data_IF_054608862205
#
_entry.id   IF_054608862205
#
_cell.length_a   1.000
_cell.length_b   1.000
_cell.length_c   1.000
_cell.angle_alpha   90.00
_cell.angle_beta   90.00
_cell.angle_gamma   90.00
#
_symmetry.space_group_name_H-M   'P 1'
#
loop_
_entity.id
_entity.type
_entity.pdbx_description
1 polymer ?
#
# COMPACT_ATOMS: atom_id res chain seq x y z
N UNK A 1 -3.96 0.08 9.73
CA UNK A 1 -5.48 0.71 9.20
C UNK A 1 -4.87 0.12 7.33
N UNK A 2 -5.38 -0.73 6.89
CA UNK A 2 -5.11 -1.71 5.23
C UNK A 2 -6.53 -1.02 4.36
N UNK A 3 -6.02 -1.20 2.72
CA UNK A 3 -7.18 -0.70 1.94
C UNK A 3 -6.84 -2.39 1.13
N UNK A 4 -8.41 -2.62 0.22
CA UNK A 4 -8.20 -3.95 -0.24
C UNK A 4 -8.59 -3.37 -1.50
N UNK A 5 -8.37 -3.51 -2.93
CA UNK A 5 -8.22 -3.45 -3.94
C UNK A 5 -8.48 -4.69 -4.78
N UNK A 6 -8.94 -4.17 -5.69
CA UNK A 6 -8.94 -5.51 -7.16
C UNK A 6 -7.87 -5.29 -7.86
N UNK A 7 -6.52 -5.51 -7.88
CA UNK A 7 -5.75 -5.51 -8.75
C UNK A 7 -5.13 -7.00 -9.13
N UNK A 8 -4.60 -7.33 -10.16
CA UNK A 8 -3.65 -8.11 -10.14
C UNK A 8 -2.23 -7.97 -9.24
N UNK A 9 -2.13 -8.51 -8.76
CA UNK A 9 -0.42 -8.94 -8.13
C UNK A 9 -0.39 -10.13 -8.02
N UNK A 10 1.06 -10.05 -8.55
CA UNK A 10 1.95 -11.92 -7.75
C UNK A 10 2.98 -11.81 -6.91
N UNK A 11 3.61 -12.37 -6.44
CA UNK A 11 5.17 -12.83 -5.78
C UNK A 11 5.51 -11.62 -6.67
N UNK A 12 6.51 -10.72 -5.94
CA UNK A 12 7.09 -9.70 -6.32
C UNK A 12 6.47 -8.45 -6.58
N UNK A 13 5.67 -8.23 -6.02
CA UNK A 13 4.76 -6.82 -6.02
C UNK A 13 4.73 -6.47 -4.27
N UNK A 14 5.39 -7.04 -3.71
CA UNK A 14 5.68 -6.39 -2.10
C UNK A 14 6.38 -5.07 -2.52
N UNK A 15 6.02 -4.13 -2.12
CA UNK A 15 6.67 -2.71 -1.78
C UNK A 15 5.65 -2.22 -3.25
N UNK A 16 5.14 -2.04 -3.93
CA UNK A 16 4.88 -1.77 -5.33
C UNK A 16 4.05 -0.72 -4.84
N UNK A 17 4.12 0.91 -5.13
CA UNK A 17 3.38 2.04 -5.15
C UNK A 17 1.94 2.12 -5.61
N UNK A 18 0.85 2.10 -4.38
CA UNK A 18 -0.62 1.97 -4.93
C UNK A 18 -0.62 3.55 -4.96
N UNK A 19 -1.26 4.48 -6.22
CA UNK A 19 -1.33 5.58 -6.80
C UNK A 19 -2.93 5.99 -7.37
N UNK A 20 -3.48 6.90 -6.44
CA UNK A 20 -4.56 7.88 -6.85
C UNK A 20 -4.96 8.06 -8.32
N UNK A 21 -5.80 8.44 -9.56
CA UNK A 21 -6.03 8.78 -10.56
C UNK A 21 -5.60 10.06 -10.89
N UNK A 22 -5.02 10.80 -9.93
CA UNK A 22 -4.12 11.96 -10.30
C UNK A 22 -2.14 11.54 -9.98
N UNK A 23 -2.15 9.93 -10.15
CA UNK A 23 -0.63 9.76 -9.73
C UNK A 23 -0.05 10.03 -8.52
N UNK A 24 -1.34 10.27 -7.29
CA UNK A 24 -0.55 10.83 -5.77
C UNK A 24 -0.25 9.30 -5.41
N UNK A 25 0.84 9.00 -4.19
CA UNK A 25 0.66 7.88 -3.35
C UNK A 25 -0.14 7.52 -2.26
N UNK A 26 -0.95 6.77 -2.10
CA UNK A 26 -2.17 6.60 -1.61
C UNK A 26 -2.17 4.99 -0.50
N UNK A 27 -1.17 4.34 -1.34
CA UNK A 27 -0.23 3.13 -0.37
C UNK A 27 0.24 2.48 -0.66
N UNK A 28 0.58 1.31 0.14
CA UNK A 28 1.80 0.20 -0.28
C UNK A 28 1.35 -1.02 -0.04
N UNK A 29 1.74 -1.59 -1.26
CA UNK A 29 1.18 -2.79 -1.48
C UNK A 29 1.88 -3.90 -0.96
N UNK A 30 1.56 -5.12 0.46
CA UNK A 30 2.06 -5.93 0.80
C UNK A 30 2.14 -7.46 1.16
N UNK A 31 0.70 -7.65 0.68
CA UNK A 31 -0.20 -8.57 0.55
C UNK A 31 -1.22 -8.94 -0.31
N UNK A 32 -1.80 -10.50 -0.38
CA UNK A 32 -2.66 -10.54 -1.30
C UNK A 32 -3.67 -11.73 -0.61
N UNK A 33 -5.06 -11.86 -0.54
CA UNK A 33 -5.74 -12.28 0.07
C UNK A 33 -5.66 -13.57 -0.01
N UNK A 34 -5.95 -14.86 0.68
CA UNK A 34 -5.86 -16.33 0.91
C UNK A 34 -6.52 -16.79 -0.29
N UNK A 35 -7.63 -15.94 -0.87
CA UNK A 35 -8.36 -16.61 -1.84
C UNK A 35 -7.48 -16.50 -3.62
N UNK A 36 -6.10 -15.68 -3.28
CA UNK A 36 -5.94 -15.46 -4.56
C UNK A 36 -3.95 -16.13 -4.44
N UNK A 37 -4.26 -17.22 -3.74
CA UNK A 37 -3.59 -18.01 -3.78
C UNK A 37 -2.95 -18.69 -5.52
N UNK A 38 -4.47 -19.26 -5.68
CA UNK A 38 -4.70 -20.01 -7.29
C UNK A 38 -4.21 -18.66 -8.45
N UNK A 39 -4.22 -17.11 -8.02
CA UNK A 39 -4.42 -16.25 -8.76
C UNK A 39 -3.07 -16.37 -9.63
N UNK A 40 -1.88 -17.13 -9.52
CA UNK A 40 -0.70 -17.32 -10.07
C UNK A 40 -0.88 -17.67 -11.24
N UNK A 41 -2.24 -18.55 -11.74
CA UNK A 41 -2.57 -19.46 -12.72
C UNK A 41 -3.84 -18.97 -13.53
N UNK A 42 -4.55 -17.75 -12.99
CA UNK A 42 -5.42 -16.97 -13.40
C UNK A 42 -6.21 -15.95 -12.86
N UNK A 43 -6.14 -14.62 -13.06
CA UNK A 43 -6.92 -13.66 -12.52
C UNK A 43 -8.86 -13.90 -12.19
N UNK A 44 -9.18 -13.60 -11.03
CA UNK A 44 -9.83 -13.37 -10.90
C UNK A 44 -10.29 -12.36 -10.32
N UNK A 45 -11.23 -11.56 -11.38
CA UNK A 45 -11.66 -10.08 -10.51
C UNK A 45 -12.80 -9.80 -9.64
N UNK A 46 -13.25 -11.39 -9.33
CA UNK A 46 -14.65 -11.60 -8.23
C UNK A 46 -13.76 -11.74 -6.51
N UNK A 47 -12.69 -12.43 -7.36
CA UNK A 47 -11.74 -12.98 -6.25
C UNK A 47 -10.79 -12.38 -5.00
N UNK A 48 -9.89 -12.14 -6.11
CA UNK A 48 -8.67 -11.37 -6.23
C UNK A 48 -8.22 -9.92 -5.86
N UNK A 49 -7.87 -10.05 -4.43
CA UNK A 49 -7.84 -8.61 -4.05
C UNK A 49 -6.36 -8.82 -3.53
N UNK A 50 -5.72 -7.33 -3.55
CA UNK A 50 -4.29 -6.66 -2.88
C UNK A 50 -4.74 -6.68 -1.92
N UNK A 51 -3.69 -6.90 -0.74
CA UNK A 51 -3.70 -5.94 0.56
C UNK A 51 -2.81 -4.47 0.29
N UNK A 52 -3.01 -3.63 0.64
CA UNK A 52 -2.05 -2.23 0.83
C UNK A 52 -2.43 -1.71 2.19
N UNK A 53 -1.06 -1.07 2.56
CA UNK A 53 -0.93 -0.77 3.92
C UNK A 53 -1.72 0.95 3.28
N UNK A 54 -2.39 2.08 4.06
CA UNK A 54 -2.95 3.14 3.55
C UNK A 54 -1.63 4.09 4.44
N UNK A 55 -1.36 5.47 3.08
CA UNK A 55 -0.78 6.28 3.70
C UNK A 55 -0.43 6.80 4.87
N UNK A 56 -1.92 7.24 5.05
CA UNK A 56 -2.09 8.05 6.13
C UNK A 56 -1.72 7.22 7.30
N UNK A 57 -2.06 6.01 7.64
CA UNK A 57 -1.58 5.07 8.87
C UNK A 57 0.10 5.33 8.82
N UNK A 58 0.52 4.97 7.75
CA UNK A 58 2.24 4.93 7.70
C UNK A 58 3.02 6.41 8.24
N UNK A 59 2.41 7.36 7.39
CA UNK A 59 2.60 8.70 8.00
C UNK A 59 2.30 8.92 9.76
N UNK A 60 1.03 8.49 10.20
CA UNK A 60 0.74 8.49 11.53
C UNK A 60 1.93 7.66 12.37
N UNK A 61 2.13 6.64 11.87
CA UNK A 61 3.46 5.89 12.29
C UNK A 61 4.59 6.95 12.54
N UNK A 62 5.06 7.43 11.48
CA UNK A 62 6.25 8.13 11.34
C UNK A 62 6.35 9.06 12.52
N UNK A 63 4.86 10.08 12.20
CA UNK A 63 4.71 11.18 13.34
C UNK A 63 4.88 10.54 14.76
N UNK A 64 4.82 9.22 14.95
CA UNK A 64 4.86 8.70 16.64
C UNK A 64 6.26 8.87 16.92
N UNK A 65 7.57 8.35 16.04
CA UNK A 65 8.86 8.29 15.86
C UNK A 65 9.68 9.58 16.00
N UNK A 66 10.33 9.69 17.08
CA UNK A 66 11.19 11.15 17.18
C UNK A 66 11.99 11.66 15.96
N UNK A 67 12.60 10.16 16.17
CA UNK A 67 13.82 10.21 14.88
C UNK A 67 13.53 10.05 13.18
N UNK A 68 11.87 10.26 12.89
CA UNK A 68 11.55 9.81 11.60
C UNK A 68 11.07 11.56 11.18
N UNK A 69 12.17 12.46 11.69
CA UNK A 69 11.16 14.15 11.30
C UNK A 69 12.32 14.65 10.09
N UNK A 70 13.50 13.84 10.01
CA UNK A 70 13.87 14.46 8.77
C UNK A 70 13.42 13.66 7.47
N UNK A 71 12.76 12.45 7.57
CA UNK A 71 12.08 12.04 6.45
C UNK A 71 10.66 12.45 6.12
N UNK A 72 9.85 12.93 7.12
CA UNK A 72 8.75 13.73 7.36
C UNK A 72 8.83 14.96 6.73
N UNK A 73 9.96 15.43 6.78
CA UNK A 73 10.36 17.13 5.69
C UNK A 73 10.63 16.39 4.34
N UNK A 74 11.90 15.43 4.20
CA UNK A 74 11.88 14.89 2.93
C UNK A 74 10.43 14.72 1.94
N UNK A 75 9.98 13.89 2.86
CA UNK A 75 8.11 13.85 2.08
C UNK A 75 7.24 15.06 1.78
N UNK A 76 7.71 16.18 2.44
CA UNK A 76 6.91 17.11 2.28
C UNK A 76 5.73 16.93 3.47
N UNK A 77 5.25 16.43 4.17
CA UNK A 77 4.48 16.27 4.82
C UNK A 77 4.66 16.75 7.02
N UNK A 78 5.98 17.47 6.65
CA UNK A 78 6.25 18.39 8.43
C UNK A 78 4.95 19.20 8.42
N UNK A 79 4.38 19.05 9.42
CA UNK A 79 3.61 20.41 10.08
C UNK A 79 2.17 20.12 9.98
N UNK A 80 2.11 18.84 9.32
CA UNK A 80 0.13 18.57 9.23
C UNK A 80 0.16 17.58 10.19
#
# INVERSE_FOLDING_TARGET
MAMVAARNTSGGNSGSPVVNGRGQLVGINFDRVWENVAGDFGFNPALSRNISVDIRYLLWLLAQQPQAEALRNELGVSGK
#
